data_IF_122554436938
#
_entry.id   IF_122554436938
#
_cell.length_a   1.000
_cell.length_b   1.000
_cell.length_c   1.000
_cell.angle_alpha   90.00
_cell.angle_beta   90.00
_cell.angle_gamma   90.00
#
_symmetry.space_group_name_H-M   'P 1'
#
loop_
_entity.id
_entity.type
_entity.pdbx_description
1 polymer ?
#
# COMPACT_ATOMS: atom_id res chain seq x y z
N UNK A 1 26.31 -18.53 17.96
CA UNK A 1 25.95 -17.75 19.10
C UNK A 1 24.79 -18.46 19.61
N UNK A 2 24.56 -18.26 20.79
CA UNK A 2 23.04 -18.90 21.81
C UNK A 2 21.63 -18.47 21.17
N UNK A 3 20.76 -19.29 20.97
CA UNK A 3 19.73 -18.70 20.10
C UNK A 3 19.23 -17.78 21.16
N UNK A 4 19.59 -17.75 22.58
CA UNK A 4 18.94 -16.44 23.22
C UNK A 4 20.16 -15.12 23.01
N UNK A 5 21.54 -15.02 22.81
CA UNK A 5 21.82 -14.52 22.32
C UNK A 5 21.81 -13.72 20.70
N UNK A 6 21.18 -14.45 20.09
CA UNK A 6 20.77 -14.06 18.70
C UNK A 6 19.66 -12.83 18.52
N UNK A 7 18.60 -13.58 19.55
CA UNK A 7 17.03 -12.54 19.92
C UNK A 7 17.39 -11.54 20.26
N UNK A 8 18.73 -11.02 21.74
CA UNK A 8 18.78 -10.38 22.14
C UNK A 8 19.84 -8.67 21.28
N UNK A 9 20.77 -9.65 20.55
CA UNK A 9 21.32 -9.34 19.43
C UNK A 9 20.74 -8.28 18.45
N UNK A 10 19.65 -9.44 17.60
CA UNK A 10 18.58 -8.63 16.76
C UNK A 10 17.97 -7.30 17.41
N UNK A 11 16.95 -7.71 18.82
CA UNK A 11 16.33 -6.50 19.13
C UNK A 11 16.98 -5.36 19.61
N UNK A 12 18.49 -5.42 19.62
CA UNK A 12 19.64 -4.45 20.00
C UNK A 12 19.85 -3.38 18.20
N UNK A 13 20.54 -4.73 17.40
CA UNK A 13 20.06 -3.90 16.08
C UNK A 13 19.18 -3.37 15.99
N UNK A 14 17.74 -3.39 15.69
CA UNK A 14 16.34 -3.07 15.69
C UNK A 14 16.55 -1.56 16.55
N UNK A 15 16.93 -1.94 17.66
CA UNK A 15 16.53 -0.73 18.32
C UNK A 15 17.62 0.78 18.11
N UNK A 16 18.30 0.19 17.73
CA UNK A 16 19.63 1.06 16.82
C UNK A 16 19.06 1.74 15.84
N UNK A 17 18.95 0.86 15.04
CA UNK A 17 18.03 1.15 13.93
C UNK A 17 17.25 2.33 13.86
N UNK A 18 16.18 2.24 15.06
CA UNK A 18 15.10 2.78 14.91
C UNK A 18 15.84 4.42 15.66
N UNK A 19 16.58 4.25 16.36
CA UNK A 19 17.27 5.66 17.20
C UNK A 19 18.24 6.21 16.19
N UNK A 20 18.59 5.50 15.02
CA UNK A 20 19.74 6.22 13.84
C UNK A 20 18.56 6.76 12.47
N UNK A 21 17.34 6.65 12.72
CA UNK A 21 16.43 6.82 11.44
C UNK A 21 15.68 8.29 12.40
N UNK A 22 15.23 7.88 13.69
CA UNK A 22 14.71 8.83 14.12
C UNK A 22 14.45 9.64 14.83
N UNK A 23 16.37 9.51 15.82
CA UNK A 23 17.49 10.81 16.48
C UNK A 23 17.87 11.12 15.75
N UNK A 24 19.04 10.48 14.99
CA UNK A 24 19.73 11.24 13.74
C UNK A 24 20.28 11.61 12.82
N UNK A 25 18.03 11.26 12.25
CA UNK A 25 17.90 11.68 10.97
C UNK A 25 18.73 11.00 9.91
N UNK A 26 19.54 9.45 9.91
CA UNK A 26 20.21 8.42 8.94
C UNK A 26 18.87 8.30 8.22
N UNK A 27 19.02 8.32 6.74
CA UNK A 27 18.66 7.96 5.77
C UNK A 27 18.36 6.03 5.82
N UNK A 28 16.83 6.26 5.93
CA UNK A 28 16.50 4.65 6.32
C UNK A 28 17.08 3.37 5.50
N UNK A 29 17.59 3.58 4.09
CA UNK A 29 18.17 2.54 3.52
C UNK A 29 19.55 2.28 4.12
N UNK A 30 20.01 3.43 3.84
CA UNK A 30 21.64 3.32 4.79
C UNK A 30 21.41 2.53 6.18
N UNK A 31 20.65 3.33 7.19
CA UNK A 31 20.29 2.65 8.27
C UNK A 31 20.05 1.08 8.26
N UNK A 32 19.55 0.61 7.43
CA UNK A 32 19.10 -0.38 7.04
C UNK A 32 20.68 -1.56 6.15
N UNK A 33 21.01 -1.12 5.62
CA UNK A 33 22.01 -1.87 4.99
C UNK A 33 23.65 -1.82 6.04
N UNK A 34 23.35 -0.53 6.69
CA UNK A 34 24.48 -0.16 7.83
C UNK A 34 24.48 -1.46 8.82
N UNK A 35 23.12 -1.51 9.23
CA UNK A 35 23.24 -2.39 10.41
C UNK A 35 22.74 -3.78 10.37
N UNK A 36 22.14 -4.19 9.00
CA UNK A 36 22.67 -5.37 8.06
C UNK A 36 24.28 -5.82 8.15
N UNK A 37 25.06 -5.14 7.90
CA UNK A 37 26.01 -5.71 7.83
C UNK A 37 26.89 -6.02 9.59
N UNK A 38 26.65 -5.08 10.11
CA UNK A 38 27.10 -4.93 11.59
C UNK A 38 26.07 -5.75 11.35
N UNK A 39 25.20 -6.48 11.58
CA UNK A 39 24.62 -7.73 12.17
C UNK A 39 25.59 -9.16 11.70
N UNK A 40 25.40 -8.98 10.32
CA UNK A 40 25.80 -9.91 9.89
C UNK A 40 27.25 -10.60 10.07
N UNK A 41 28.54 -9.74 10.59
CA UNK A 41 29.23 -9.50 11.03
C UNK A 41 29.61 -10.46 12.68
N UNK A 42 28.63 -9.64 13.24
CA UNK A 42 28.36 -9.98 14.68
C UNK A 42 27.62 -11.14 14.74
N UNK A 43 26.62 -12.04 14.04
CA UNK A 43 26.08 -13.06 14.25
C UNK A 43 27.24 -14.14 13.52
N UNK A 44 28.43 -13.93 13.26
CA UNK A 44 29.43 -14.67 12.59
C UNK A 44 29.23 -15.47 10.91
N UNK A 45 28.50 -14.58 10.20
CA UNK A 45 28.31 -15.16 8.92
C UNK A 45 29.90 -14.62 8.56
N UNK A 46 30.60 -15.85 8.12
CA UNK A 46 31.95 -16.20 6.88
C UNK A 46 31.99 -14.43 6.22
N UNK A 47 32.86 -13.62 6.20
CA UNK A 47 32.88 -13.12 5.56
C UNK A 47 32.89 -12.90 4.25
N UNK A 48 33.73 -13.79 3.87
CA UNK A 48 33.54 -14.15 2.75
C UNK A 48 32.37 -14.47 2.05
N UNK A 49 30.98 -14.66 2.64
CA UNK A 49 29.48 -14.90 2.24
C UNK A 49 29.12 -14.13 2.65
N UNK A 50 28.97 -12.62 3.17
CA UNK A 50 28.56 -11.32 3.60
C UNK A 50 28.13 -11.11 2.32
N UNK A 51 29.03 -10.60 1.55
CA UNK A 51 28.64 -9.85 -0.02
C UNK A 51 27.78 -10.65 -0.58
N UNK A 52 27.85 -11.94 -0.95
CA UNK A 52 26.69 -12.59 -1.46
C UNK A 52 24.96 -12.71 -0.91
N UNK A 53 25.07 -12.73 0.40
CA UNK A 53 23.90 -12.68 1.47
C UNK A 53 23.62 -11.22 1.49
N UNK A 54 23.83 -10.10 1.31
CA UNK A 54 23.50 -8.90 1.20
C UNK A 54 22.85 -8.74 -0.25
N UNK A 55 23.67 -9.22 -1.51
CA UNK A 55 23.52 -9.25 -2.38
C UNK A 55 22.44 -9.70 -2.97
N UNK A 56 21.87 -11.28 -2.13
CA UNK A 56 20.79 -12.15 -2.76
C UNK A 56 19.42 -12.14 -1.64
N UNK A 57 19.78 -11.03 -0.39
CA UNK A 57 19.04 -10.31 0.03
C UNK A 57 17.41 -8.97 -0.51
N UNK A 58 19.08 -8.50 -1.00
CA UNK A 58 18.56 -7.52 -1.78
C UNK A 58 17.75 -7.76 -3.23
N UNK A 59 18.29 -8.38 -4.19
CA UNK A 59 17.69 -8.86 -5.34
C UNK A 59 16.86 -9.77 -5.14
N UNK A 60 16.60 -10.41 -4.01
CA UNK A 60 15.48 -11.48 -3.74
C UNK A 60 14.11 -10.58 -4.02
N UNK A 61 14.34 -9.40 -3.09
CA UNK A 61 13.49 -8.33 -2.77
C UNK A 61 12.65 -8.10 -4.19
N UNK A 62 13.88 -7.47 -5.25
CA UNK A 62 13.71 -6.24 -6.39
C UNK A 62 13.25 -7.40 -7.35
N UNK A 63 13.51 -8.69 -7.20
CA UNK A 63 13.22 -9.46 -8.49
C UNK A 63 11.65 -10.13 -8.23
N UNK A 64 11.41 -10.44 -6.68
CA UNK A 64 9.95 -10.80 -6.05
C UNK A 64 8.69 -10.08 -6.44
N UNK A 65 8.96 -8.50 -6.06
CA UNK A 65 7.92 -7.63 -6.34
C UNK A 65 7.99 -6.40 -6.78
N UNK A 66 9.65 -6.31 -7.28
CA UNK A 66 10.01 -4.59 -7.31
C UNK A 66 8.85 -4.68 -8.61
N UNK A 67 8.83 -5.58 -9.78
CA UNK A 67 8.03 -4.63 -11.29
C UNK A 67 6.41 -4.58 -10.94
N UNK A 68 5.41 -5.65 -9.53
CA UNK A 68 4.30 -5.47 -8.97
C UNK A 68 4.48 -3.79 -8.38
N UNK A 69 5.56 -3.38 -7.53
CA UNK A 69 5.19 -2.35 -7.24
C UNK A 69 5.33 -1.15 -8.05
N UNK A 70 6.32 -1.23 -9.14
CA UNK A 70 6.27 -0.35 -9.81
C UNK A 70 4.91 -0.14 -10.91
N UNK A 71 4.23 -1.29 -11.02
CA UNK A 71 3.20 -1.28 -12.23
C UNK A 71 1.71 -0.89 -11.19
N UNK A 72 2.02 -1.21 -9.89
CA UNK A 72 0.69 -0.74 -8.90
C UNK A 72 0.53 0.85 -8.97
N UNK A 73 1.88 1.21 -8.62
CA UNK A 73 1.83 2.56 -8.53
C UNK A 73 1.56 3.55 -9.84
N UNK A 74 2.06 2.98 -11.05
CA UNK A 74 1.42 3.40 -12.32
C UNK A 74 -0.05 3.52 -12.58
N UNK A 75 -0.68 2.57 -12.34
CA UNK A 75 -2.29 2.20 -12.37
C UNK A 75 -3.15 3.65 -11.46
N UNK A 76 -2.00 3.50 -10.14
CA UNK A 76 -2.27 4.98 -9.34
C UNK A 76 -2.14 6.05 -9.69
N UNK A 77 -0.96 6.43 -10.37
CA UNK A 77 -1.21 7.61 -10.49
C UNK A 77 -1.56 8.18 -11.49
N UNK A 78 -2.22 7.06 -12.20
CA UNK A 78 -3.18 7.29 -13.89
C UNK A 78 -4.36 7.59 -13.11
N UNK A 79 -4.82 7.25 -12.27
CA UNK A 79 -6.38 6.94 -11.67
C UNK A 79 -6.22 8.37 -10.87
N UNK A 80 -5.29 8.38 -10.54
CA UNK A 80 -5.25 10.15 -9.70
C UNK A 80 -5.21 10.98 -10.96
N UNK A 81 -4.69 11.11 -11.74
CA UNK A 81 -4.67 12.17 -13.04
C UNK A 81 -5.83 12.32 -13.66
N UNK A 82 -5.83 11.14 -14.08
CA UNK A 82 -7.42 11.11 -14.87
C UNK A 82 -8.87 11.76 -14.18
N UNK A 83 -8.62 11.77 -12.82
CA UNK A 83 -9.93 11.97 -11.93
C UNK A 83 -10.21 10.80 -11.54
N UNK A 84 -9.98 9.88 -12.01
CA UNK A 84 -10.89 8.26 -11.48
C UNK A 84 -11.11 8.05 -10.01
N UNK A 85 -9.97 8.32 -9.61
CA UNK A 85 -9.90 8.30 -8.04
C UNK A 85 -11.22 9.06 -7.33
N UNK A 86 -11.36 10.52 -7.94
CA UNK A 86 -12.85 11.35 -7.69
C UNK A 86 -14.04 10.41 -7.94
N UNK A 87 -14.02 10.09 -9.12
CA UNK A 87 -14.99 9.10 -9.73
C UNK A 87 -15.66 7.87 -9.03
N UNK A 88 -14.75 7.30 -8.21
CA UNK A 88 -14.49 6.27 -7.65
C UNK A 88 -15.02 6.68 -5.86
N UNK A 89 -14.65 7.72 -5.49
CA UNK A 89 -14.90 8.87 -4.05
C UNK A 89 -16.58 8.85 -4.31
N UNK A 90 -17.24 9.59 -5.64
CA UNK A 90 -18.47 9.88 -5.92
C UNK A 90 -19.34 8.44 -5.80
N UNK A 91 -18.75 7.54 -6.15
CA UNK A 91 -20.16 6.01 -6.50
C UNK A 91 -19.89 5.33 -5.15
N UNK A 92 -18.58 5.40 -4.29
CA UNK A 92 -18.52 5.63 -2.76
C UNK A 92 -19.93 6.29 -2.29
N UNK A 93 -20.13 7.93 -1.88
CA UNK A 93 -21.03 8.75 -1.61
C UNK A 93 -22.33 8.34 -1.54
N UNK A 94 -22.14 7.90 -3.17
CA UNK A 94 -23.59 7.41 -3.35
C UNK A 94 -24.40 6.50 -3.14
N UNK A 95 -23.40 5.48 -2.57
CA UNK A 95 -24.12 4.24 -2.08
C UNK A 95 -24.04 4.48 -0.41
N UNK A 96 -23.22 4.78 0.44
CA UNK A 96 -23.44 5.32 1.82
C UNK A 96 -24.16 5.86 1.90
N UNK A 97 -24.60 6.95 1.32
CA UNK A 97 -25.04 8.37 1.59
C UNK A 97 -24.70 9.03 2.10
N UNK A 98 -25.49 10.14 2.41
CA UNK A 98 -24.74 11.44 3.03
C UNK A 98 -25.62 11.47 5.02
N UNK A 99 -26.32 10.43 5.10
CA UNK A 99 -27.00 10.66 6.26
C UNK A 99 -25.46 10.66 7.58
N UNK A 100 -24.76 9.77 7.27
CA UNK A 100 -22.98 9.18 7.92
C UNK A 100 -22.04 10.13 7.13
N UNK A 101 -21.31 11.39 7.31
CA UNK A 101 -21.02 11.47 6.26
C UNK A 101 -19.07 11.66 6.62
N UNK A 102 -18.87 10.99 8.01
CA UNK A 102 -17.51 10.64 8.63
C UNK A 102 -17.71 9.05 8.09
N UNK A 103 -18.86 8.39 8.18
CA UNK A 103 -18.45 6.55 7.63
C UNK A 103 -18.36 6.48 6.04
N UNK A 104 -18.79 7.58 5.30
CA UNK A 104 -18.88 7.91 3.64
C UNK A 104 -17.01 8.36 3.35
N UNK A 105 -16.43 9.25 4.48
CA UNK A 105 -15.40 9.59 3.94
C UNK A 105 -14.07 8.31 4.53
N UNK A 106 -14.41 7.63 5.43
CA UNK A 106 -13.88 6.46 5.65
C UNK A 106 -13.79 5.15 4.96
N UNK A 107 -15.28 4.93 4.33
CA UNK A 107 -15.58 4.18 3.11
C UNK A 107 -14.58 4.56 1.75
N UNK A 108 -14.72 5.73 1.71
CA UNK A 108 -14.15 6.17 0.24
C UNK A 108 -12.45 6.17 0.63
N UNK A 109 -12.02 6.76 1.77
CA UNK A 109 -10.62 6.53 1.87
C UNK A 109 -9.77 4.75 1.46
N UNK A 110 -10.64 4.12 2.04
CA UNK A 110 -10.62 2.72 1.81
C UNK A 110 -10.08 2.18 0.42
N UNK A 111 -11.60 2.75 -0.02
CA UNK A 111 -11.82 2.10 -1.55
C UNK A 111 -10.73 3.27 -2.59
N UNK A 112 -10.34 3.97 -2.57
CA UNK A 112 -9.33 4.96 -3.51
C UNK A 112 -8.55 5.17 -3.09
N UNK A 113 -7.89 4.23 -1.60
CA UNK A 113 -6.40 3.96 -1.31
C UNK A 113 -5.95 2.50 -1.41
N UNK A 114 -6.86 1.81 -1.96
CA UNK A 114 -6.29 0.78 -2.84
C UNK A 114 -5.07 0.58 -3.64
N UNK A 115 -5.42 1.61 -5.13
CA UNK A 115 -4.34 2.16 -6.07
C UNK A 115 -3.53 3.18 -5.79
N UNK A 116 -3.97 3.49 -4.89
CA UNK A 116 -3.39 5.18 -4.69
C UNK A 116 -3.02 5.12 -3.72
N UNK A 117 -1.81 6.23 -3.46
CA UNK A 117 -0.95 6.34 -1.94
C UNK A 117 -1.88 7.14 -1.28
N UNK A 118 -1.81 7.00 -0.19
CA UNK A 118 -2.78 7.65 0.81
C UNK A 118 -2.49 9.60 1.34
N UNK A 119 -1.20 9.88 0.69
CA UNK A 119 -0.90 11.05 0.63
C UNK A 119 -1.95 12.04 -0.30
N UNK A 120 -1.39 11.13 -1.80
CA UNK A 120 -1.82 12.21 -2.51
C UNK A 120 -3.74 11.65 -3.02
N UNK A 121 -4.05 10.72 -1.96
CA UNK A 121 -5.21 10.21 -2.03
C UNK A 121 -6.20 11.26 -1.17
N UNK A 122 -5.38 11.23 0.22
CA UNK A 122 -5.88 12.74 0.42
C UNK A 122 -6.31 13.96 0.26
N UNK A 123 -5.28 14.45 -0.56
CA UNK A 123 -4.97 15.66 -0.75
C UNK A 123 -6.15 15.66 -2.69
N UNK A 124 -6.77 14.69 -3.03
CA UNK A 124 -7.64 14.51 -4.13
C UNK A 124 -9.03 14.27 -3.49
N UNK A 125 -9.18 13.72 -1.97
CA UNK A 125 -10.47 13.62 -1.39
C UNK A 125 -10.71 14.95 -0.26
N UNK A 126 -10.13 15.27 -0.34
CA UNK A 126 -10.18 16.75 0.80
C UNK A 126 -10.97 17.85 0.54
N UNK A 127 -10.95 18.01 -1.33
CA UNK A 127 -12.30 19.20 -1.19
C UNK A 127 -13.69 18.30 -0.97
N UNK A 128 -13.77 16.87 -1.50
CA UNK A 128 -14.86 16.28 -1.18
C UNK A 128 -15.39 16.62 0.25
N UNK A 129 -14.50 15.94 1.19
CA UNK A 129 -14.34 15.96 2.65
C UNK A 129 -15.13 17.74 3.16
N UNK A 130 -14.72 18.60 2.31
CA UNK A 130 -15.25 19.92 2.77
C UNK A 130 -15.95 20.07 1.87
N UNK A 131 -16.78 20.01 0.97
CA UNK A 131 -17.77 19.76 0.44
C UNK A 131 -19.42 19.56 0.88
N UNK A 132 -19.32 17.87 1.35
CA UNK A 132 -19.71 17.41 2.33
C UNK A 132 -19.82 18.08 3.45
N UNK A 133 -18.45 18.35 4.63
CA UNK A 133 -19.30 19.21 5.71
C UNK A 133 -19.73 20.64 5.37
N UNK A 134 -19.95 21.50 4.67
CA UNK A 134 -20.90 22.74 4.11
C UNK A 134 -22.34 22.21 4.15
N UNK A 135 -22.45 21.20 3.20
CA UNK A 135 -24.02 20.36 3.37
C UNK A 135 -24.26 19.77 4.55
N UNK A 136 -23.63 18.81 5.13
CA UNK A 136 -24.07 18.30 6.34
C UNK A 136 -23.81 19.01 7.66
N UNK A 137 -23.41 20.37 8.29
CA UNK A 137 -22.59 20.81 9.05
C UNK A 137 -21.90 19.69 10.51
N UNK A 138 -21.42 18.89 9.97
CA UNK A 138 -20.56 17.45 10.48
C UNK A 138 -19.24 17.82 10.90
N UNK A 139 -19.28 17.55 12.03
CA UNK A 139 -17.20 17.47 12.16
C UNK A 139 -16.43 17.39 11.21
N UNK A 140 -15.74 18.38 11.30
CA UNK A 140 -14.63 18.66 9.73
C UNK A 140 -13.60 17.36 11.02
N UNK A 141 -12.91 17.16 12.01
CA UNK A 141 -12.19 16.53 12.53
C UNK A 141 -12.68 15.29 12.36
N UNK A 142 -13.75 14.98 12.96
CA UNK A 142 -14.00 13.73 12.89
C UNK A 142 -14.33 12.84 11.27
N UNK A 143 -14.42 13.77 10.43
CA UNK A 143 -14.67 13.12 8.64
C UNK A 143 -12.95 13.46 8.18
N UNK A 144 -12.15 14.43 8.47
CA UNK A 144 -10.59 13.61 8.83
C UNK A 144 -10.09 12.77 8.84
N UNK A 145 -10.10 12.62 10.32
CA UNK A 145 -9.63 11.77 10.68
C UNK A 145 -10.44 9.78 9.91
N UNK A 146 -11.89 9.78 9.81
CA UNK A 146 -11.92 8.64 9.22
C UNK A 146 -11.61 8.35 7.88
N UNK A 147 -11.69 9.50 7.18
CA UNK A 147 -11.04 9.57 5.76
C UNK A 147 -8.96 9.11 5.64
N UNK A 148 -8.90 9.57 6.80
CA UNK A 148 -7.30 9.08 6.77
C UNK A 148 -7.23 8.01 7.61
N UNK A 149 -7.88 7.57 8.35
CA UNK A 149 -7.66 6.29 8.35
C UNK A 149 -8.31 5.02 7.73
N UNK A 150 -9.51 5.53 6.61
CA UNK A 150 -9.83 4.52 5.61
C UNK A 150 -8.41 4.28 4.42
N UNK A 151 -7.87 5.37 4.44
CA UNK A 151 -6.93 5.84 3.66
C UNK A 151 -5.75 5.29 3.93
N UNK A 152 -5.15 5.03 5.36
CA UNK A 152 -3.80 4.00 5.67
C UNK A 152 -4.38 2.78 5.98
N UNK A 153 -5.69 2.54 6.15
CA UNK A 153 -5.77 1.16 6.35
C UNK A 153 -6.06 0.63 5.39
N UNK A 154 -6.28 0.81 4.23
CA UNK A 154 -6.16 0.18 2.88
C UNK A 154 -4.48 -0.08 2.50
N UNK A 155 -3.96 1.38 2.39
CA UNK A 155 -2.58 1.44 2.43
C UNK A 155 -1.60 0.18 2.89
N UNK A 156 -2.27 -0.05 4.19
CA UNK A 156 -1.10 -0.69 4.78
C UNK A 156 -1.33 -2.32 4.65
N UNK A 157 -2.97 -2.73 4.45
CA UNK A 157 -3.28 -3.94 4.21
C UNK A 157 -3.80 -4.36 2.71
N UNK A 158 -3.94 -3.73 1.94
CA UNK A 158 -4.39 -4.13 0.95
C UNK A 158 -3.15 -3.88 -0.54
N UNK A 159 -2.54 -5.05 -1.13
CA UNK A 159 -2.00 -4.54 -2.98
C UNK A 159 -2.71 -3.76 -3.43
N UNK A 160 -2.38 -3.51 -4.18
CA UNK A 160 -1.01 -3.27 -4.81
C UNK A 160 -0.09 -2.50 -4.09
N UNK A 161 -0.04 -1.54 -3.08
CA UNK A 161 0.98 -0.87 -2.23
C UNK A 161 1.92 -1.19 -1.76
N UNK A 162 3.06 -0.58 -2.12
CA UNK A 162 4.07 -1.70 -1.34
C UNK A 162 4.35 -2.14 -0.31
N UNK A 163 3.65 -1.97 1.03
CA UNK A 163 4.02 -2.42 1.96
C UNK A 163 3.50 -3.69 2.50
N UNK A 164 2.03 -4.04 1.88
CA UNK A 164 1.65 -5.14 1.75
C UNK A 164 2.38 -6.49 0.60
N UNK A 165 2.64 -5.69 -0.45
CA UNK A 165 3.53 -6.21 -1.20
C UNK A 165 4.74 -6.91 -0.65
N UNK A 166 5.34 -6.28 -0.14
CA UNK A 166 6.84 -6.44 1.27
C UNK A 166 6.54 -7.46 1.97
N UNK A 167 5.39 -7.31 2.24
CA UNK A 167 5.19 -8.25 3.40
C UNK A 167 4.79 -9.67 2.70
N UNK A 168 4.63 -9.87 1.74
CA UNK A 168 3.89 -10.91 0.97
C UNK A 168 5.02 -11.66 0.81
N UNK A 169 5.79 -11.01 -0.29
CA UNK A 169 7.25 -11.11 -0.64
C UNK A 169 8.08 -11.83 0.54
N UNK A 170 8.31 -11.36 1.45
CA UNK A 170 9.23 -11.38 2.63
C UNK A 170 9.05 -13.00 3.18
N UNK A 171 7.16 -13.00 3.20
CA UNK A 171 6.84 -14.32 3.46
C UNK A 171 7.06 -15.52 2.60
N UNK A 172 7.03 -15.40 1.45
CA UNK A 172 7.13 -16.25 0.44
C UNK A 172 5.96 -16.79 -0.22
N UNK A 173 4.86 -15.18 -0.09
CA UNK A 173 3.52 -15.68 -0.64
C UNK A 173 3.23 -14.81 -1.64
N UNK A 174 4.11 -14.22 -2.14
CA UNK A 174 4.29 -13.11 -2.82
C UNK A 174 3.40 -13.47 -4.32
N UNK A 175 3.86 -14.27 -4.69
CA UNK A 175 2.54 -15.15 -5.91
C UNK A 175 1.43 -15.04 -5.79
N UNK A 176 0.97 -15.09 -4.13
CA UNK A 176 -0.43 -15.41 -4.01
C UNK A 176 -0.94 -14.09 -3.66
N UNK A 177 -1.17 -12.67 -4.34
CA UNK A 177 -1.23 -11.82 -4.02
C UNK A 177 -2.84 -11.56 -3.58
N UNK A 178 -3.70 -12.26 -4.49
CA UNK A 178 -5.13 -12.61 -4.33
C UNK A 178 -5.44 -12.58 -2.79
N UNK A 179 -4.76 -13.95 -2.14
CA UNK A 179 -4.98 -13.92 -0.88
C UNK A 179 -4.56 -13.35 0.29
N UNK A 180 -3.71 -12.43 -0.01
CA UNK A 180 -3.43 -11.33 0.41
C UNK A 180 -4.31 -9.86 0.39
N UNK A 181 -5.15 -9.61 -0.56
CA UNK A 181 -5.64 -8.96 -0.69
C UNK A 181 -6.73 -9.03 0.11
N UNK A 182 -7.58 -10.16 0.12
CA UNK A 182 -8.94 -10.87 0.91
C UNK A 182 -8.27 -10.97 2.18
N UNK A 183 -7.39 -11.63 3.01
CA UNK A 183 -6.98 -11.49 3.82
C UNK A 183 -6.70 -9.89 4.39
N UNK A 184 -6.31 -9.08 3.90
CA UNK A 184 -6.06 -7.61 3.89
C UNK A 184 -7.42 -6.67 4.11
N UNK A 185 -7.96 -7.43 2.92
CA UNK A 185 -9.79 -6.63 2.99
C UNK A 185 -10.44 -7.13 4.60
N UNK A 186 -10.21 -8.32 5.08
CA UNK A 186 -10.45 -9.48 6.25
C UNK A 186 -10.61 -8.16 7.20
N UNK A 187 -9.01 -8.29 7.67
CA UNK A 187 -7.93 -7.39 8.82
C UNK A 187 -8.91 -5.99 8.26
N UNK A 188 -8.75 -4.89 7.73
CA UNK A 188 -9.39 -3.94 7.62
C UNK A 188 -10.52 -4.01 8.24
N UNK A 189 -11.69 -4.26 8.43
CA UNK A 189 -13.31 -4.66 8.99
C UNK A 189 -13.22 -4.40 10.54
N UNK A 190 -12.02 -4.71 11.23
CA UNK A 190 -11.91 -4.67 12.75
C UNK A 190 -11.43 -2.71 12.90
N UNK A 191 -10.29 -2.78 12.03
CA UNK A 191 -9.69 -1.50 12.15
C UNK A 191 -10.43 -0.45 11.46
N UNK A 192 -11.21 -0.63 10.19
CA UNK A 192 -12.23 0.55 10.12
C UNK A 192 -13.29 1.07 11.07
N UNK A 193 -13.83 -0.43 11.74
CA UNK A 193 -14.81 -0.29 13.18
C UNK A 193 -14.33 0.44 13.94
N UNK A 194 -13.21 0.16 14.84
CA UNK A 194 -12.69 1.33 16.00
C UNK A 194 -12.23 2.46 15.51
N UNK A 195 -11.64 2.94 14.16
CA UNK A 195 -11.43 3.97 13.63
C UNK A 195 -12.59 5.03 13.43
N UNK A 196 -13.92 4.59 13.04
CA UNK A 196 -14.93 4.70 13.11
C UNK A 196 -15.50 5.93 14.51
N UNK A 197 -15.37 4.77 15.58
CA UNK A 197 -15.81 5.03 16.57
C UNK A 197 -14.84 6.07 17.48
N UNK A 198 -13.25 5.90 17.20
CA UNK A 198 -12.58 6.95 17.37
C UNK A 198 -12.47 8.72 16.52
N UNK A 199 -12.80 8.19 15.06
CA UNK A 199 -13.16 9.96 14.82
C UNK A 199 -14.46 10.42 14.94
N UNK A 200 -15.66 9.60 15.28
CA UNK A 200 -16.94 10.61 15.95
C UNK A 200 -16.53 11.07 17.54
N UNK A 201 -15.71 10.17 18.52
CA UNK A 201 -15.13 10.42 19.45
C UNK A 201 -14.34 11.61 19.90
N UNK A 202 -12.97 11.77 19.07
CA UNK A 202 -12.50 12.72 18.19
C UNK A 202 -13.01 14.11 18.46
N UNK A 203 -14.20 13.92 17.06
CA UNK A 203 -14.72 15.18 16.66
C UNK A 203 -15.71 15.94 17.39
N UNK A 204 -16.37 15.01 19.07
CA UNK A 204 -16.86 15.75 19.25
C UNK A 204 -16.14 16.43 20.50
N UNK A 205 -15.09 16.47 20.63
CA UNK A 205 -13.86 16.96 21.57
C UNK A 205 -13.06 17.90 21.06
N UNK A 206 -12.70 17.93 19.62
CA UNK A 206 -11.92 18.81 19.04
C UNK A 206 -12.72 19.44 17.65
N UNK A 207 -12.52 20.68 17.74
CA UNK A 207 -13.17 21.50 16.94
C UNK A 207 -12.23 22.12 16.03
N UNK A 208 -11.70 21.71 14.29
CA UNK A 208 -10.71 22.44 13.64
C UNK A 208 -11.12 23.96 13.11
N UNK A 209 -10.27 24.24 12.48
CA UNK A 209 -10.11 26.00 12.30
C UNK A 209 -11.35 26.30 10.85
N UNK A 210 -11.72 25.30 10.09
CA UNK A 210 -12.92 25.72 9.45
C UNK A 210 -14.13 25.18 10.25
N UNK A 211 -14.03 25.13 10.88
CA UNK A 211 -15.49 24.94 11.95
C UNK A 211 -15.68 26.09 12.45
N UNK A 212 -14.87 26.84 12.92
CA UNK A 212 -14.74 28.36 13.42
C UNK A 212 -14.64 28.98 12.42
N UNK A 213 -14.23 29.22 11.64
CA UNK A 213 -13.62 30.01 10.48
C UNK A 213 -14.43 29.72 8.73
N UNK A 214 -15.42 30.25 8.43
CA UNK A 214 -16.09 29.42 7.69
C UNK A 214 -15.36 30.16 6.27
N UNK A 215 -14.50 30.79 6.40
CA UNK A 215 -13.53 31.11 5.06
C UNK A 215 -12.14 30.50 4.62
N UNK A 216 -11.74 29.65 4.93
CA UNK A 216 -10.37 28.92 4.59
C UNK A 216 -10.74 28.65 3.20
N UNK A 217 -10.12 29.25 2.60
CA UNK A 217 -9.42 29.09 1.17
C UNK A 217 -9.00 27.93 0.99
N UNK A 218 -9.57 26.91 0.45
CA UNK A 218 -9.16 25.60 0.00
C UNK A 218 -9.56 25.24 -1.41
N UNK A 219 -8.80 24.52 -2.59
CA UNK A 219 -9.37 24.44 -3.45
C UNK A 219 -11.02 24.13 -3.85
N UNK A 220 -11.98 24.60 -4.01
CA UNK A 220 -13.27 24.11 -3.70
C UNK A 220 -13.65 22.57 -4.58
N UNK A 221 -14.63 22.45 -3.94
CA UNK A 221 -15.06 20.94 -5.06
C UNK A 221 -15.31 21.40 -6.73
N UNK A 222 -16.02 22.60 -7.08
CA UNK A 222 -16.48 22.34 -8.16
C UNK A 222 -14.90 22.96 -8.92
N UNK A 223 -13.65 23.91 -8.38
CA UNK A 223 -12.62 23.84 -9.35
C UNK A 223 -11.67 22.73 -9.53
N UNK A 224 -12.03 21.82 -8.78
CA UNK A 224 -11.40 20.52 -8.65
C UNK A 224 -12.10 20.38 -9.56
N UNK A 225 -13.12 19.61 -9.45
CA UNK A 225 -13.97 18.71 -10.94
C UNK A 225 -13.71 19.88 -12.13
N UNK A 226 -13.61 20.90 -12.65
CA UNK A 226 -13.37 22.00 -13.57
C UNK A 226 -11.57 21.46 -14.08
N UNK A 227 -10.83 21.53 -13.22
CA UNK A 227 -9.21 20.93 -13.37
C UNK A 227 -9.60 19.62 -13.92
N UNK A 228 -10.01 18.30 -13.54
CA UNK A 228 -10.15 17.66 -14.23
C UNK A 228 -11.12 17.66 -15.46
N UNK A 229 -11.91 18.40 -15.64
CA UNK A 229 -12.71 18.30 -16.78
C UNK A 229 -14.25 17.26 -16.62
N UNK A 230 -14.07 16.24 -17.73
CA UNK A 230 -15.27 15.18 -17.86
C UNK A 230 -14.44 14.26 -17.21
N UNK A 231 -15.09 13.94 -15.60
CA UNK A 231 -14.74 12.63 -15.51
C UNK A 231 -15.06 11.51 -15.92
N UNK A 232 -14.23 10.13 -15.64
CA UNK A 232 -14.18 8.87 -16.92
C UNK A 232 -15.51 8.43 -16.08
N UNK A 233 -16.29 7.34 -17.01
CA UNK A 233 -17.16 6.78 -16.55
C UNK A 233 -17.31 5.63 -15.30
N UNK A 234 -18.11 4.90 -14.70
CA UNK A 234 -17.94 4.40 -13.28
C UNK A 234 -16.96 3.58 -14.01
N UNK A 235 -17.63 2.50 -14.87
CA UNK A 235 -16.83 1.10 -15.08
C UNK A 235 -15.19 1.47 -15.65
N UNK A 236 -14.47 2.81 -16.47
CA UNK A 236 -13.52 3.25 -16.99
C UNK A 236 -12.79 3.57 -15.53
N UNK A 237 -13.44 3.69 -14.33
CA UNK A 237 -12.44 4.34 -13.25
C UNK A 237 -12.36 3.04 -12.44
N UNK A 238 -13.05 1.63 -12.27
CA UNK A 238 -12.67 0.65 -11.53
C UNK A 238 -12.11 -0.03 -11.97
N UNK A 239 -12.08 -0.53 -13.25
CA UNK A 239 -11.49 -1.86 -14.61
C UNK A 239 -9.80 -1.87 -14.43
N UNK A 240 -9.42 -0.42 -14.22
CA UNK A 240 -8.00 -0.54 -13.94
C UNK A 240 -7.41 -1.42 -12.46
N UNK A 241 -8.26 -1.46 -11.63
CA UNK A 241 -8.37 -2.10 -10.36
C UNK A 241 -8.88 -3.41 -10.54
N UNK A 242 -10.17 -3.37 -10.79
CA UNK A 242 -10.65 -4.77 -10.39
C UNK A 242 -10.69 -5.91 -11.28
N UNK A 243 -9.95 -5.07 -12.96
CA UNK A 243 -9.68 -6.50 -13.69
C UNK A 243 -8.30 -7.03 -13.25
N UNK A 244 -6.94 -6.52 -12.74
CA UNK A 244 -6.42 -7.40 -12.07
C UNK A 244 -6.72 -8.39 -11.21
N UNK A 245 -7.55 -7.91 -9.92
CA UNK A 245 -7.96 -8.38 -9.12
C UNK A 245 -8.73 -9.48 -9.61
N UNK A 246 -9.56 -9.45 -10.47
CA UNK A 246 -10.47 -10.81 -10.89
C UNK A 246 -9.30 -11.79 -11.55
N UNK A 247 -8.40 -11.46 -12.22
CA UNK A 247 -7.17 -12.14 -13.30
C UNK A 247 -6.84 -12.97 -11.87
N UNK A 248 -5.87 -12.18 -10.94
CA UNK A 248 -5.27 -12.96 -9.92
C UNK A 248 -6.19 -14.08 -8.94
N UNK A 249 -7.88 -13.53 -9.27
CA UNK A 249 -8.95 -14.54 -8.32
C UNK A 249 -8.78 -15.80 -8.96
N UNK A 250 -9.22 -15.53 -10.62
CA UNK A 250 -8.92 -16.82 -11.33
C UNK A 250 -8.10 -17.88 -11.32
N UNK A 251 -6.81 -16.91 -11.14
CA UNK A 251 -5.54 -18.00 -10.88
C UNK A 251 -5.09 -18.61 -9.95
N UNK A 252 -5.65 -18.31 -8.66
CA UNK A 252 -6.03 -18.52 -7.31
C UNK A 252 -7.21 -19.75 -7.59
N UNK A 253 -8.18 -19.55 -8.14
CA UNK A 253 -9.56 -20.54 -7.93
C UNK A 253 -8.71 -21.57 -8.83
N UNK A 254 -8.68 -21.23 -10.08
CA UNK A 254 -7.93 -22.51 -11.04
C UNK A 254 -6.70 -23.47 -10.25
N UNK A 255 -6.34 -23.04 -9.63
CA UNK A 255 -4.99 -23.55 -8.34
C UNK A 255 -5.72 -24.54 -7.51
N UNK A 256 -6.54 -23.88 -6.94
CA UNK A 256 -7.36 -24.32 -5.65
C UNK A 256 -8.50 -25.68 -6.11
N UNK A 257 -9.24 -25.68 -7.20
CA UNK A 257 -9.98 -26.31 -7.75
C UNK A 257 -9.02 -27.29 -8.85
N UNK A 258 -7.61 -27.55 -8.70
CA UNK A 258 -6.93 -28.84 -8.90
C UNK A 258 -7.08 -28.69 -10.85
N UNK A 259 -7.23 -27.54 -11.57
CA UNK A 259 -7.61 -27.43 -13.16
C UNK A 259 -5.89 -27.84 -13.46
N UNK A 260 -6.35 -28.86 -14.52
CA UNK A 260 -4.87 -29.30 -15.47
C UNK A 260 -5.23 -28.96 -16.78
N UNK A 261 -4.04 -28.85 -17.33
CA UNK A 261 -3.26 -28.76 -19.08
C UNK A 261 -3.86 -27.48 -19.14
N UNK A 262 -3.90 -27.00 -20.60
CA UNK A 262 -3.97 -25.77 -21.10
C UNK A 262 -4.86 -24.67 -20.46
N UNK A 263 -5.83 -25.05 -19.98
CA UNK A 263 -6.76 -23.97 -18.90
C UNK A 263 -5.88 -23.47 -17.88
N UNK A 264 -5.18 -24.64 -16.83
CA UNK A 264 -4.43 -24.22 -16.06
C UNK A 264 -2.91 -23.71 -16.08
N UNK A 265 -2.75 -24.13 -17.35
CA UNK A 265 -1.30 -22.70 -17.29
C UNK A 265 -1.98 -21.38 -17.86
N UNK A 266 -2.83 -21.27 -18.85
CA UNK A 266 -3.98 -19.70 -19.42
C UNK A 266 -4.31 -19.45 -17.72
N UNK A 267 -4.39 -19.75 -17.23
CA UNK A 267 -5.32 -19.11 -15.49
C UNK A 267 -4.35 -18.53 -14.34
N UNK A 268 -3.15 -19.66 -14.51
CA UNK A 268 -1.83 -19.06 -13.70
C UNK A 268 -1.16 -17.95 -14.29
N UNK A 269 -0.69 -18.10 -15.80
CA UNK A 269 -0.64 -16.66 -16.35
C UNK A 269 -1.30 -15.51 -16.26
N UNK A 270 -2.39 -15.54 -16.36
CA UNK A 270 -3.14 -14.50 -16.26
C UNK A 270 -3.27 -14.10 -15.17
N UNK A 271 -3.25 -14.63 -14.38
CA UNK A 271 -3.22 -14.75 -12.79
C UNK A 271 -1.90 -14.33 -11.92
N UNK A 272 -1.04 -14.36 -13.03
CA UNK A 272 0.41 -14.01 -11.96
C UNK A 272 0.24 -12.25 -11.95
N UNK A 273 1.02 -11.94 -10.43
CA UNK A 273 0.95 -10.56 -9.81
C UNK A 273 1.23 -9.66 -11.05
N UNK A 274 2.01 -9.65 -11.85
CA UNK A 274 3.21 -9.47 -12.78
C UNK A 274 1.85 -9.28 -13.95
N UNK A 275 0.99 -10.25 -14.52
CA UNK A 275 0.52 -9.72 -16.08
C UNK A 275 -0.79 -9.58 -15.36
N UNK A 276 -1.64 -9.52 -14.26
CA UNK A 276 -2.71 -9.53 -13.99
C UNK A 276 -2.63 -7.99 -14.14
N UNK A 277 -1.69 -7.01 -13.33
CA UNK A 277 -1.20 -5.59 -13.15
C UNK A 277 -0.81 -4.84 -14.43
N UNK A 278 -0.53 -5.95 -15.44
CA UNK A 278 0.05 -5.23 -16.66
C UNK A 278 -1.20 -4.76 -17.28
N UNK A 279 -2.24 -5.86 -17.44
CA UNK A 279 -3.57 -5.97 -17.86
C UNK A 279 -4.15 -4.70 -17.20
N UNK A 280 -4.55 -4.58 -15.73
CA UNK A 280 -4.66 -3.39 -15.77
C UNK A 280 -3.98 -2.16 -15.85
N UNK A 281 -2.89 -1.91 -16.11
CA UNK A 281 -2.01 -1.09 -16.90
C UNK A 281 -2.76 -0.22 -18.36
N UNK A 282 -3.18 -1.48 -18.90
CA UNK A 282 -3.53 -1.19 -20.83
C UNK A 282 -5.12 -0.66 -20.35
N UNK A 283 -5.66 -0.97 -19.62
CA UNK A 283 -6.75 -0.28 -19.08
C UNK A 283 -6.77 1.47 -18.63
N UNK A 284 -5.65 1.37 -17.75
CA UNK A 284 -5.18 2.48 -17.22
C UNK A 284 -4.90 3.36 -18.16
N UNK A 285 -4.06 2.97 -19.54
CA UNK A 285 -3.75 3.67 -20.59
C UNK A 285 -5.01 4.20 -21.58
N UNK A 286 -5.98 2.93 -21.47
CA UNK A 286 -6.96 3.80 -22.32
C UNK A 286 -7.42 4.65 -21.74
N UNK A 287 -8.12 4.51 -19.90
CA UNK A 287 -8.35 5.44 -19.73
C UNK A 287 -7.73 6.75 -19.69
N UNK A 288 -6.37 7.15 -19.83
CA UNK A 288 -5.78 8.02 -20.12
C UNK A 288 -5.47 8.56 -21.28
N UNK A 289 -6.11 7.78 -22.44
CA UNK A 289 -6.26 8.39 -23.79
C UNK A 289 -7.15 8.79 -24.07
N UNK A 290 -8.55 8.37 -22.95
CA UNK A 290 -9.94 8.87 -23.07
C UNK A 290 -10.43 10.23 -22.35
N UNK A 291 -9.48 10.31 -21.25
CA UNK A 291 -9.25 11.72 -20.69
C UNK A 291 -8.33 12.45 -21.13
N UNK A 292 -7.97 12.28 -22.66
CA UNK A 292 -6.85 13.48 -23.30
C UNK A 292 -5.81 13.56 -22.83
N UNK A 293 -4.96 12.59 -21.87
CA UNK A 293 -3.57 12.86 -21.25
C UNK A 293 -3.05 12.03 -21.67
N UNK A 294 -3.22 11.38 -22.72
CA UNK A 294 -1.75 10.35 -23.34
C UNK A 294 -0.46 10.98 -23.52
N UNK A 295 -0.08 12.32 -23.91
CA UNK A 295 1.26 13.06 -24.06
C UNK A 295 2.01 13.35 -22.82
N UNK A 296 1.07 13.41 -21.09
CA UNK A 296 1.76 13.39 -20.28
C UNK A 296 1.86 11.81 -19.94
N UNK A 297 2.03 10.70 -20.49
CA UNK A 297 1.93 9.46 -20.23
C UNK A 297 3.69 8.98 -19.83
N UNK A 298 4.34 9.96 -20.29
CA UNK A 298 6.08 9.86 -20.05
C UNK A 298 6.59 10.73 -18.96
N UNK A 299 5.85 11.46 -18.98
CA UNK A 299 6.26 12.54 -17.33
C UNK A 299 5.35 11.38 -16.52
N UNK A 300 4.59 11.12 -16.25
CA UNK A 300 3.82 10.40 -15.47
C UNK A 300 4.32 9.10 -14.83
N UNK A 301 5.13 8.43 -15.89
CA UNK A 301 5.97 7.66 -15.80
C UNK A 301 7.15 7.88 -15.09
N UNK A 302 7.81 8.81 -15.61
CA UNK A 302 9.09 9.16 -15.21
C UNK A 302 8.70 9.92 -13.16
N UNK A 303 8.17 10.39 -13.28
CA UNK A 303 7.71 11.15 -11.67
C UNK A 303 7.03 10.04 -10.83
N UNK A 304 6.37 8.91 -11.65
CA UNK A 304 5.90 7.81 -10.69
C UNK A 304 7.60 7.27 -10.26
N UNK A 305 8.14 6.89 -11.15
CA UNK A 305 9.37 6.09 -10.74
C UNK A 305 10.23 6.65 -10.19
N UNK A 306 10.27 7.81 -9.58
CA UNK A 306 11.18 8.91 -8.89
C UNK A 306 10.50 9.09 -7.43
N UNK A 307 8.93 8.49 -7.35
CA UNK A 307 8.28 8.27 -6.06
C UNK A 307 8.51 6.63 -4.96
N UNK A 308 8.27 5.99 -6.60
CA UNK A 308 8.78 4.36 -5.92
C UNK A 308 9.99 4.13 -5.89
N UNK A 309 11.10 4.40 -6.75
CA UNK A 309 12.64 4.17 -6.31
C UNK A 309 12.82 4.01 -4.96
N UNK A 310 12.77 5.41 -3.98
CA UNK A 310 12.98 5.33 -3.00
C UNK A 310 12.33 4.25 -2.18
N UNK A 311 11.11 3.76 -1.93
CA UNK A 311 10.34 2.83 -1.75
C UNK A 311 10.81 1.43 -1.98
N UNK A 312 11.30 1.20 -3.04
CA UNK A 312 11.84 -0.30 -3.39
C UNK A 312 13.08 -0.36 -3.02
N UNK A 313 14.19 0.47 -3.13
CA UNK A 313 15.25 0.63 -2.32
C UNK A 313 15.22 0.53 -0.93
N UNK A 314 14.56 0.87 -0.26
CA UNK A 314 14.45 0.72 1.64
C UNK A 314 13.63 -0.84 1.54
N UNK A 315 12.60 -1.20 0.96
CA UNK A 315 12.30 -2.76 0.83
C UNK A 315 13.25 -3.63 0.65
N UNK A 316 13.88 -2.91 -0.26
CA UNK A 316 15.27 -4.09 -0.79
C UNK A 316 15.99 -3.86 0.32
N UNK A 317 16.38 -3.33 0.89
CA UNK A 317 17.22 -3.13 2.39
C UNK A 317 16.71 -4.19 3.47
N UNK A 318 15.73 -3.54 3.90
CA UNK A 318 14.90 -4.58 4.65
C UNK A 318 14.72 -6.25 4.13
N UNK A 319 15.01 -6.26 2.77
CA UNK A 319 15.23 -7.87 2.35
C UNK A 319 16.59 -8.51 2.68
N UNK A 320 17.68 -7.54 2.75
CA UNK A 320 18.88 -7.82 3.27
C UNK A 320 19.13 -8.20 4.95
N UNK A 321 18.37 -7.18 5.23
CA UNK A 321 17.95 -7.85 6.86
C UNK A 321 17.71 -8.92 7.64
N UNK A 322 16.34 -9.29 6.62
CA UNK A 322 15.97 -10.29 6.47
C UNK A 322 16.60 -11.66 6.15
N UNK A 323 17.46 -11.62 4.94
CA UNK A 323 18.46 -12.48 4.79
C UNK A 323 19.49 -12.69 5.56
N UNK A 324 19.90 -11.54 6.69
CA UNK A 324 21.22 -11.73 7.67
C UNK A 324 20.40 -12.48 8.65
N UNK A 325 19.56 -12.44 9.07
CA UNK A 325 18.45 -13.03 10.02
C UNK A 325 18.40 -14.36 9.89
N UNK A 326 17.75 -14.66 8.29
CA UNK A 326 17.21 -16.37 8.34
C UNK A 326 19.09 -17.25 8.31
N UNK A 327 19.85 -16.46 7.86
CA UNK A 327 21.06 -17.17 7.91
C UNK A 327 21.97 -17.37 9.42
N UNK A 328 21.86 -16.58 10.07
CA UNK A 328 22.11 -16.39 11.15
C UNK A 328 21.95 -17.89 12.16
N UNK A 329 20.30 -18.76 11.44
CA UNK A 329 19.94 -19.69 12.22
C UNK A 329 19.02 -19.00 12.98
N UNK A 330 18.43 -17.97 13.34
CA UNK A 330 17.72 -17.51 14.07
C UNK A 330 16.16 -17.98 13.80
N UNK A 331 16.09 -18.34 12.51
CA UNK A 331 14.88 -19.20 11.95
C UNK A 331 14.69 -20.84 13.22
N UNK A 332 15.91 -21.55 12.87
CA UNK A 332 15.95 -22.63 13.16
C UNK A 332 15.91 -22.76 14.56
N UNK A 333 16.34 -21.84 15.94
CA UNK A 333 16.25 -21.77 16.81
C UNK A 333 14.80 -21.00 17.59
N UNK A 334 14.38 -20.29 16.50
CA UNK A 334 12.54 -20.34 16.81
C UNK A 334 12.06 -21.49 16.55
N UNK A 335 12.24 -22.45 15.76
CA UNK A 335 11.47 -23.48 15.09
C UNK A 335 11.68 -24.45 16.22
N UNK A 336 12.53 -25.00 16.70
CA UNK A 336 13.06 -25.83 17.52
C UNK A 336 12.84 -25.54 18.99
N UNK A 337 12.21 -23.98 19.65
CA UNK A 337 11.67 -23.57 20.59
C UNK A 337 10.10 -23.49 20.77
N UNK A 338 9.26 -22.98 19.64
CA UNK A 338 8.25 -22.53 19.19
C UNK A 338 6.85 -23.04 20.38
N UNK A 339 7.42 -24.11 20.56
CA UNK A 339 6.54 -24.89 21.62
C UNK A 339 6.52 -23.93 23.17
N UNK A 340 8.22 -23.61 23.43
CA UNK A 340 8.50 -22.66 24.49
C UNK A 340 7.63 -21.29 24.37
N UNK A 341 7.77 -20.58 23.46
CA UNK A 341 7.43 -19.20 22.78
C UNK A 341 5.83 -19.08 22.93
N UNK A 342 5.14 -20.33 22.48
CA UNK A 342 3.46 -20.44 22.49
C UNK A 342 2.95 -20.02 23.96
N UNK A 343 3.70 -20.00 25.18
CA UNK A 343 3.25 -20.28 26.64
C UNK A 343 3.11 -18.59 26.64
#
# INVERSE_FOLDING_TARGET
MSGLALIITFIIAIAIMIVAISKWNVNPFLALMGISLILAIVVGIPLADIPNTIGSGFSGIFSSIGIVIILGALIGTILEKTGAALKLAEMVVRLVGQKRPQLAMEIMGWVVSIPVFCDSGFVILDPIRRALRKKTQFSSVAMTVALSAGLYTSHVFIPPTPGPIAAAGTLGIGENLFMVIVMGAIVSIPTLIVAYFYANHIGKRIKSADEVHEDLTGQDYDELLKSFGKLPNGFMAVAPILIPILCMALGSLASALGWSGNMATLSKFVGSPIIALTIGLIFGIILLGQSGKMRSFNVMTTDTLKVVGPILFITAAGGVLGKVISSAGFVGYMKENAAALSM
#
